data_IF_169355849934
#
_entry.id   IF_169355849934
#
_cell.length_a   1.000
_cell.length_b   1.000
_cell.length_c   1.000
_cell.angle_alpha   90.00
_cell.angle_beta   90.00
_cell.angle_gamma   90.00
#
_symmetry.space_group_name_H-M   'P 1'
#
loop_
_entity.id
_entity.type
_entity.pdbx_description
1 polymer ?
#
# COMPACT_ATOMS: atom_id res chain seq x y z
N UNK A 1 -2.19 3.91 64.90
CA UNK A 1 -1.49 5.39 64.26
C UNK A 1 -0.61 4.68 63.48
N UNK A 2 -0.53 4.81 61.96
CA UNK A 2 0.74 4.44 61.29
C UNK A 2 0.42 5.06 60.17
N UNK A 3 0.53 6.54 60.33
CA UNK A 3 0.59 7.20 58.84
C UNK A 3 1.99 7.57 58.37
N UNK A 4 2.04 6.29 57.21
CA UNK A 4 3.39 6.89 55.98
C UNK A 4 3.24 6.11 54.88
N UNK A 5 2.45 7.75 54.28
CA UNK A 5 2.49 7.66 52.43
C UNK A 5 3.90 7.16 52.35
N UNK A 6 4.07 7.08 51.20
CA UNK A 6 5.28 6.99 50.44
C UNK A 6 4.47 6.92 48.32
N UNK A 7 4.44 8.33 48.17
CA UNK A 7 4.29 8.84 47.29
C UNK A 7 5.11 8.28 46.52
N UNK A 8 5.10 7.52 45.56
CA UNK A 8 5.81 7.22 44.03
C UNK A 8 5.72 8.04 43.51
N UNK A 9 6.89 8.75 43.38
CA UNK A 9 6.97 9.70 42.21
C UNK A 9 7.38 8.50 41.08
N UNK A 10 6.85 8.28 40.20
CA UNK A 10 6.12 8.46 38.95
C UNK A 10 7.35 8.66 38.04
N UNK A 11 8.47 8.79 38.15
CA UNK A 11 9.49 8.98 37.22
C UNK A 11 8.78 8.77 35.62
N UNK A 12 8.06 10.09 35.42
CA UNK A 12 7.10 10.18 34.36
C UNK A 12 8.65 10.06 33.15
N UNK A 13 9.34 9.06 32.52
CA UNK A 13 10.58 9.06 32.10
C UNK A 13 10.03 9.83 30.42
N UNK A 14 10.55 10.98 30.11
CA UNK A 14 9.97 11.93 29.59
C UNK A 14 10.14 10.73 28.14
N UNK A 15 8.61 10.59 27.63
CA UNK A 15 8.56 9.97 26.48
C UNK A 15 9.14 10.97 25.24
N UNK A 16 10.02 10.15 24.97
CA UNK A 16 10.66 10.59 23.59
C UNK A 16 9.83 11.30 22.43
N UNK A 17 10.32 12.21 21.83
CA UNK A 17 9.29 12.65 20.54
C UNK A 17 9.36 11.89 19.68
N UNK A 18 8.25 11.70 19.66
CA UNK A 18 8.12 10.93 17.98
C UNK A 18 9.04 11.14 16.81
N UNK A 19 9.70 10.73 15.98
CA UNK A 19 10.42 11.05 15.11
C UNK A 19 9.41 11.42 13.78
N UNK A 20 8.79 12.28 13.47
CA UNK A 20 7.66 11.90 12.56
C UNK A 20 8.13 12.42 11.18
N UNK A 21 9.12 13.43 11.35
CA UNK A 21 9.75 14.04 10.20
C UNK A 21 9.67 13.39 8.75
N UNK A 22 10.13 11.86 8.90
CA UNK A 22 10.19 11.05 7.46
C UNK A 22 8.83 10.51 7.18
N UNK A 23 8.05 10.43 7.84
CA UNK A 23 6.76 10.13 7.32
C UNK A 23 6.25 11.30 6.46
N UNK A 24 6.45 12.74 7.08
CA UNK A 24 5.81 13.92 6.30
C UNK A 24 6.38 14.30 5.10
N UNK A 25 7.50 13.52 4.90
CA UNK A 25 8.43 13.75 3.53
C UNK A 25 8.22 12.86 2.76
N UNK A 26 7.51 11.37 3.29
CA UNK A 26 6.78 10.54 1.90
C UNK A 26 5.59 10.78 1.92
N UNK A 27 4.82 11.13 2.49
CA UNK A 27 3.36 11.80 2.62
C UNK A 27 3.73 12.72 1.33
N UNK A 28 4.39 13.88 1.34
CA UNK A 28 4.74 14.75 0.13
C UNK A 28 4.81 14.02 -1.25
N UNK A 29 5.80 13.17 -1.05
CA UNK A 29 6.50 12.46 -2.38
C UNK A 29 4.95 11.70 -2.89
N UNK A 30 4.35 10.74 -2.23
CA UNK A 30 3.17 10.22 -2.62
C UNK A 30 2.02 11.25 -3.09
N UNK A 31 1.82 12.38 -2.54
CA UNK A 31 0.74 13.05 -2.85
C UNK A 31 1.27 13.60 -4.26
N UNK A 32 2.63 14.06 -4.59
CA UNK A 32 3.04 14.65 -5.75
C UNK A 32 2.69 13.29 -6.89
N UNK A 33 3.12 12.61 -6.77
CA UNK A 33 2.95 11.02 -7.64
C UNK A 33 1.28 10.83 -8.18
N UNK A 34 0.58 11.10 -6.95
CA UNK A 34 -1.08 10.94 -7.19
C UNK A 34 -1.40 12.57 -7.70
N UNK A 35 -0.44 13.36 -7.58
CA UNK A 35 -1.75 14.99 -7.85
C UNK A 35 -1.02 14.73 -9.56
N UNK A 36 0.28 13.68 -10.09
CA UNK A 36 0.93 13.87 -11.20
C UNK A 36 -0.16 12.58 -12.06
N UNK A 37 -0.26 11.76 -11.52
CA UNK A 37 -1.61 10.78 -11.74
C UNK A 37 -2.90 11.40 -12.41
N UNK A 38 -3.27 12.33 -11.61
CA UNK A 38 -4.44 13.05 -12.10
C UNK A 38 -4.14 14.52 -13.12
N UNK A 39 -3.15 14.91 -13.21
CA UNK A 39 -2.68 15.85 -14.64
C UNK A 39 -2.71 14.62 -15.58
N UNK A 40 -1.95 13.82 -15.79
CA UNK A 40 -2.62 12.75 -17.08
C UNK A 40 -3.65 12.60 -17.02
N UNK A 41 -4.63 11.96 -16.67
CA UNK A 41 -5.59 11.72 -16.58
C UNK A 41 -6.62 12.93 -17.31
N UNK A 42 -6.39 13.91 -16.77
CA UNK A 42 -7.26 14.95 -17.00
C UNK A 42 -6.80 15.83 -18.77
N UNK A 43 -5.70 15.84 -18.64
CA UNK A 43 -4.65 16.57 -20.08
C UNK A 43 -4.61 15.65 -21.14
N UNK A 44 -4.64 13.83 -20.79
CA UNK A 44 -3.98 12.77 -21.83
C UNK A 44 -5.58 12.22 -22.28
N UNK A 45 -5.81 12.05 -23.49
CA UNK A 45 -7.14 11.26 -24.02
C UNK A 45 -6.64 9.76 -23.57
N UNK A 46 -7.82 8.50 -23.38
CA UNK A 46 -7.55 7.59 -23.47
C UNK A 46 -7.22 6.93 -24.53
N UNK A 47 -5.74 6.44 -23.79
CA UNK A 47 -4.79 5.69 -24.91
C UNK A 47 -3.63 4.76 -24.23
N UNK A 48 -3.46 4.16 -24.22
CA UNK A 48 -2.46 2.61 -24.58
C UNK A 48 -0.96 3.01 -23.72
N UNK A 49 -0.90 4.46 -23.91
CA UNK A 49 0.22 4.99 -23.49
C UNK A 49 0.03 6.05 -21.96
N UNK A 50 -1.12 6.09 -22.24
CA UNK A 50 -1.51 7.09 -20.55
C UNK A 50 -2.09 5.94 -19.59
N UNK A 51 -2.26 4.50 -20.10
CA UNK A 51 -2.66 3.06 -19.08
C UNK A 51 -1.39 2.88 -18.61
N UNK A 52 -0.28 2.87 -19.25
CA UNK A 52 0.84 2.16 -19.23
C UNK A 52 1.64 3.25 -18.06
N UNK A 53 1.40 4.75 -18.14
CA UNK A 53 2.23 5.38 -17.07
C UNK A 53 0.83 5.39 -16.06
N UNK A 54 0.21 5.24 -15.96
CA UNK A 54 -0.41 4.95 -14.86
C UNK A 54 -0.20 3.94 -13.89
N UNK A 55 -0.17 2.28 -14.71
CA UNK A 55 0.15 1.25 -14.07
C UNK A 55 1.52 1.73 -13.22
N UNK A 56 2.36 2.13 -14.34
CA UNK A 56 3.70 2.36 -13.56
C UNK A 56 3.34 3.24 -12.04
N UNK A 57 3.28 4.54 -12.07
CA UNK A 57 2.84 5.18 -11.30
C UNK A 57 2.17 4.67 -9.83
N UNK A 58 1.07 3.94 -10.29
CA UNK A 58 0.61 3.07 -9.44
C UNK A 58 1.19 2.37 -8.73
N UNK A 59 2.15 1.28 -9.61
CA UNK A 59 3.14 0.83 -8.83
C UNK A 59 4.54 1.30 -8.11
N UNK A 60 4.64 1.94 -8.61
CA UNK A 60 5.70 2.93 -7.18
C UNK A 60 5.46 3.32 -6.30
N UNK A 61 4.31 3.96 -6.43
CA UNK A 61 3.28 4.54 -5.38
C UNK A 61 3.24 3.21 -4.17
N UNK A 62 2.56 2.29 -4.70
CA UNK A 62 2.66 1.30 -3.74
C UNK A 62 3.99 0.76 -3.11
N UNK A 63 5.33 0.67 -4.09
CA UNK A 63 6.22 0.31 -3.07
C UNK A 63 6.71 1.31 -2.19
N UNK A 64 5.97 2.72 -2.51
CA UNK A 64 6.05 3.69 -1.24
C UNK A 64 5.42 3.62 0.06
N UNK A 65 4.34 3.29 -0.20
CA UNK A 65 3.53 2.97 0.90
C UNK A 65 4.03 2.10 1.28
N UNK A 66 3.95 0.43 1.05
CA UNK A 66 4.72 -0.84 2.12
C UNK A 66 6.13 -0.54 2.40
N UNK A 67 7.11 0.45 1.77
CA UNK A 67 8.15 0.40 2.23
C UNK A 67 7.99 1.18 3.77
N UNK A 68 7.55 2.61 3.53
CA UNK A 68 7.79 3.71 4.59
C UNK A 68 6.41 3.49 5.26
N UNK A 69 5.46 3.01 4.93
CA UNK A 69 4.00 3.61 5.60
C UNK A 69 3.72 1.86 6.61
N UNK A 70 4.18 0.78 6.34
CA UNK A 70 4.00 -0.22 6.43
C UNK A 70 4.88 -0.50 7.53
N UNK A 71 6.22 0.30 7.75
CA UNK A 71 7.25 -0.08 8.76
C UNK A 71 8.59 -0.47 8.23
N UNK A 72 7.88 -1.72 7.16
CA UNK A 72 9.01 -2.80 6.75
C UNK A 72 10.36 -2.64 6.23
N UNK A 73 10.76 -1.48 5.94
CA UNK A 73 11.98 -1.18 5.63
C UNK A 73 13.13 -1.51 6.84
N UNK A 74 12.66 -1.38 7.79
CA UNK A 74 13.39 -1.28 8.93
C UNK A 74 13.18 -2.41 10.31
N UNK A 75 11.41 -3.39 9.78
CA UNK A 75 11.31 -3.91 10.48
C UNK A 75 11.91 -5.57 10.30
N UNK A 76 10.88 -6.66 11.25
CA UNK A 76 11.39 -7.53 11.18
C UNK A 76 11.35 -8.37 9.43
N UNK A 77 11.45 -9.58 8.83
CA UNK A 77 11.42 -10.37 7.51
C UNK A 77 10.22 -10.91 7.49
N UNK A 78 9.69 -11.25 8.72
CA UNK A 78 8.36 -11.98 9.37
C UNK A 78 7.28 -11.11 8.41
N UNK A 79 7.33 -9.85 8.93
CA UNK A 79 6.51 -8.58 9.01
C UNK A 79 6.05 -8.61 7.34
N UNK A 80 7.21 -8.58 6.44
CA UNK A 80 7.21 -8.55 5.14
C UNK A 80 6.21 -9.77 4.15
N UNK A 81 6.70 -11.04 4.82
CA UNK A 81 5.97 -12.13 4.74
C UNK A 81 4.23 -11.82 4.61
N UNK A 82 3.93 -11.42 5.72
CA UNK A 82 2.54 -11.33 6.20
C UNK A 82 2.08 -10.61 5.22
N UNK A 83 2.04 -9.59 4.71
CA UNK A 83 2.07 -8.61 3.42
C UNK A 83 1.82 -9.00 2.18
N UNK A 84 3.48 -9.64 1.96
CA UNK A 84 3.51 -9.98 0.14
C UNK A 84 2.72 -11.73 -0.03
N UNK A 85 2.45 -12.58 1.08
CA UNK A 85 1.77 -14.01 0.83
C UNK A 85 -0.01 -13.63 0.32
N UNK A 86 -0.53 -12.54 1.24
CA UNK A 86 -2.11 -12.52 1.24
C UNK A 86 -1.69 -11.65 -0.38
N UNK A 87 -1.04 -10.50 -0.99
CA UNK A 87 -0.71 -10.08 -2.00
C UNK A 87 -0.53 -11.14 -3.23
N UNK A 88 0.13 -11.78 -2.97
CA UNK A 88 0.57 -12.85 -3.93
C UNK A 88 -0.49 -13.89 -4.30
N UNK A 89 -1.46 -14.38 -3.02
CA UNK A 89 -2.72 -15.06 -3.02
C UNK A 89 -3.26 -13.75 -4.04
N UNK A 90 -3.87 -12.61 -4.13
CA UNK A 90 -4.57 -11.95 -4.81
C UNK A 90 -4.33 -11.77 -6.32
N UNK A 91 -3.32 -11.68 -6.52
CA UNK A 91 -2.15 -11.54 -7.98
C UNK A 91 -3.00 -13.06 -8.45
N UNK A 92 -2.69 -14.06 -8.14
CA UNK A 92 -3.10 -15.02 -8.45
C UNK A 92 -4.57 -15.58 -8.95
N UNK A 93 -4.81 -15.41 -7.96
CA UNK A 93 -6.59 -15.05 -8.06
C UNK A 93 -7.22 -14.37 -8.98
N UNK A 94 -6.96 -13.22 -9.41
CA UNK A 94 -6.99 -12.47 -10.64
C UNK A 94 -6.56 -13.27 -11.82
N UNK A 95 -5.32 -13.56 -12.08
CA UNK A 95 -5.50 -14.22 -13.07
C UNK A 95 -5.80 -15.84 -13.12
N UNK A 96 -5.98 -16.43 -12.30
CA UNK A 96 -7.33 -17.89 -11.95
C UNK A 96 -8.82 -17.11 -12.72
N UNK A 97 -8.99 -16.25 -12.22
CA UNK A 97 -10.42 -15.84 -12.73
C UNK A 97 -10.73 -15.27 -14.33
N UNK A 98 -9.63 -14.23 -14.69
CA UNK A 98 -9.56 -14.19 -15.96
C UNK A 98 -9.22 -15.43 -17.22
N UNK A 99 -8.50 -16.30 -16.46
CA UNK A 99 -8.14 -17.30 -17.53
C UNK A 99 -9.67 -18.23 -17.96
N UNK A 100 -10.02 -19.01 -16.40
CA UNK A 100 -11.43 -19.39 -16.51
C UNK A 100 -12.77 -18.73 -16.86
N UNK A 101 -12.76 -17.40 -16.57
CA UNK A 101 -13.73 -16.55 -17.09
C UNK A 101 -13.78 -16.35 -18.59
N UNK A 102 -12.53 -16.74 -19.29
CA UNK A 102 -12.50 -16.32 -20.53
C UNK A 102 -12.77 -17.33 -21.39
N UNK A 103 -12.12 -18.77 -20.65
CA UNK A 103 -12.56 -20.08 -21.59
C UNK A 103 -14.18 -20.19 -21.28
N UNK A 104 -14.68 -20.06 -20.17
CA UNK A 104 -16.48 -19.75 -19.80
C UNK A 104 -16.90 -19.05 -20.86
N UNK A 105 -16.63 -17.86 -20.95
CA UNK A 105 -16.92 -16.77 -21.93
C UNK A 105 -17.14 -17.67 -23.42
N UNK A 106 -15.94 -18.14 -24.12
CA UNK A 106 -15.58 -18.90 -25.38
C UNK A 106 -16.59 -19.64 -25.16
N UNK A 107 -16.71 -20.85 -24.33
CA UNK A 107 -17.54 -22.01 -24.49
C UNK A 107 -19.14 -21.50 -24.68
N UNK A 108 -19.67 -20.72 -24.14
CA UNK A 108 -20.86 -19.99 -24.08
C UNK A 108 -21.09 -19.08 -25.32
N UNK A 109 -20.21 -18.06 -25.96
CA UNK A 109 -20.21 -17.64 -27.11
C UNK A 109 -20.72 -18.91 -28.32
N UNK A 110 -19.22 -20.03 -28.38
CA UNK A 110 -19.78 -21.48 -29.26
C UNK A 110 -21.02 -21.83 -29.30
N UNK A 111 -21.79 -21.87 -27.68
CA UNK A 111 -23.19 -22.48 -27.80
C UNK A 111 -24.53 -22.07 -28.27
N UNK A 112 -24.10 -20.46 -28.28
CA UNK A 112 -25.46 -19.48 -28.77
C UNK A 112 -25.28 -19.14 -30.52
N UNK A 113 -23.87 -19.61 -30.69
CA UNK A 113 -23.93 -19.32 -32.35
C UNK A 113 -24.55 -20.70 -32.97
#
# INVERSE_FOLDING_TARGET
MAAHATDENLQQGEIAKPNTAWIWKTFFVLVGITAVEFVFVFLMEPSTLRNSIFIILTIMKAFFIVAEFMHLKHETKGLIWTILVPMSLLVWLLVALITEGSYVGEVLQNMFK
#
